data_IF_393260253073
#
_entry.id   IF_393260253073
#
_cell.length_a   1.000
_cell.length_b   1.000
_cell.length_c   1.000
_cell.angle_alpha   90.00
_cell.angle_beta   90.00
_cell.angle_gamma   90.00
#
_symmetry.space_group_name_H-M   'P 1'
#
loop_
_entity.id
_entity.type
_entity.pdbx_description
1 polymer ?
#
# COMPACT_ATOMS: atom_id res chain seq x y z
N UNK A 1 -4.77 -34.90 47.93
CA UNK A 1 -6.26 -34.37 48.08
C UNK A 1 -6.48 -32.50 48.46
N UNK A 2 -7.06 -31.54 47.84
CA UNK A 2 -8.07 -31.63 46.98
C UNK A 2 -7.30 -30.65 45.43
N UNK A 3 -7.37 -31.66 44.48
CA UNK A 3 -7.48 -30.79 42.71
C UNK A 3 -8.70 -29.40 43.01
N UNK A 4 -8.19 -28.68 42.25
CA UNK A 4 -8.80 -27.54 41.49
C UNK A 4 -8.11 -27.75 39.70
N UNK A 5 -8.81 -27.72 38.91
CA UNK A 5 -8.97 -27.74 37.09
C UNK A 5 -10.11 -26.32 37.28
N UNK A 6 -9.38 -25.55 36.63
CA UNK A 6 -10.26 -24.26 36.12
C UNK A 6 -9.41 -24.47 34.80
N UNK A 7 -9.99 -24.96 33.19
CA UNK A 7 -10.98 -24.54 32.32
C UNK A 7 -10.24 -23.31 31.36
N UNK A 8 -10.10 -23.21 30.48
CA UNK A 8 -10.36 -22.44 28.95
C UNK A 8 -10.87 -21.89 29.19
N UNK A 9 -11.18 -20.57 28.98
CA UNK A 9 -12.07 -19.95 28.20
C UNK A 9 -11.37 -19.30 27.18
N UNK A 10 -11.69 -19.45 25.67
CA UNK A 10 -11.95 -19.00 24.39
C UNK A 10 -12.59 -17.59 25.04
N UNK A 11 -12.02 -16.56 24.57
CA UNK A 11 -12.50 -15.16 24.26
C UNK A 11 -11.79 -14.54 22.99
N UNK A 12 -13.16 -15.24 22.35
CA UNK A 12 -13.79 -14.48 20.98
C UNK A 12 -14.47 -12.81 21.29
N UNK A 13 -13.34 -12.00 21.07
CA UNK A 13 -13.84 -10.73 21.82
C UNK A 13 -14.40 -10.02 20.52
N UNK A 14 -16.01 -9.90 20.68
CA UNK A 14 -16.86 -9.41 19.99
C UNK A 14 -16.24 -7.68 19.45
N UNK A 15 -16.91 -7.96 17.97
CA UNK A 15 -16.67 -6.13 17.54
C UNK A 15 -17.41 -5.33 18.03
N UNK A 16 -16.78 -3.80 17.99
CA UNK A 16 -17.57 -2.95 18.62
C UNK A 16 -18.10 -1.89 17.25
N UNK A 17 -19.21 -2.44 16.82
CA UNK A 17 -19.53 -1.09 15.57
C UNK A 17 -19.56 0.32 16.42
N UNK A 18 -18.83 1.24 15.25
CA UNK A 18 -18.92 2.62 15.52
C UNK A 18 -20.44 2.47 14.41
N UNK A 19 -21.27 3.21 14.88
CA UNK A 19 -22.88 3.50 13.90
C UNK A 19 -22.77 5.00 14.23
N UNK A 20 -22.96 5.87 13.27
CA UNK A 20 -22.86 7.38 13.74
C UNK A 20 -24.92 6.95 13.91
N UNK A 21 -25.27 7.60 15.17
CA UNK A 21 -26.53 8.10 15.36
C UNK A 21 -27.37 9.11 15.08
N UNK A 22 -27.71 9.07 13.70
CA UNK A 22 -28.83 10.08 12.95
C UNK A 22 -30.60 9.55 13.72
N UNK A 23 -31.27 10.83 14.11
CA UNK A 23 -32.39 10.14 14.84
C UNK A 23 -33.59 9.79 13.97
N UNK A 24 -34.58 8.36 14.43
CA UNK A 24 -35.54 8.35 14.56
C UNK A 24 -36.60 8.49 13.43
N UNK A 25 -37.17 7.60 12.76
CA UNK A 25 -38.48 7.16 12.24
C UNK A 25 -38.35 6.22 11.92
N UNK A 26 -39.53 5.49 12.52
CA UNK A 26 -39.98 3.81 12.87
C UNK A 26 -40.65 3.36 11.69
N UNK A 27 -40.28 2.84 10.75
CA UNK A 27 -41.10 1.57 10.13
C UNK A 27 -40.61 1.14 8.97
N UNK A 28 -40.02 -0.13 8.43
CA UNK A 28 -39.64 -0.54 7.36
C UNK A 28 -38.28 -0.27 7.32
N UNK A 29 -37.02 -1.22 7.70
CA UNK A 29 -35.66 -1.21 7.08
C UNK A 29 -35.87 -2.62 7.53
N UNK A 30 -35.49 -3.32 6.01
CA UNK A 30 -35.37 -4.60 5.92
C UNK A 30 -33.18 -4.50 6.19
N UNK A 31 -33.38 -5.77 6.63
CA UNK A 31 -32.33 -6.84 6.88
C UNK A 31 -31.18 -6.20 6.19
N UNK A 32 -30.96 -5.24 6.20
CA UNK A 32 -29.94 -4.78 5.06
C UNK A 32 -28.64 -5.03 5.56
N UNK A 33 -27.59 -5.90 4.88
CA UNK A 33 -26.20 -6.73 5.35
C UNK A 33 -25.34 -4.30 5.55
N UNK A 34 -24.47 -4.53 6.79
CA UNK A 34 -23.62 -3.63 7.02
C UNK A 34 -22.87 -3.11 5.94
N UNK A 35 -22.92 -1.70 5.49
CA UNK A 35 -22.25 -1.62 4.16
C UNK A 35 -21.15 -0.67 4.77
N UNK A 36 -19.84 -2.04 4.49
CA UNK A 36 -18.86 -1.78 4.35
C UNK A 36 -18.27 -0.74 3.13
N UNK A 37 -17.05 0.11 3.99
CA UNK A 37 -16.29 1.16 3.03
C UNK A 37 -15.16 1.21 2.97
N UNK A 38 -14.58 1.05 1.46
CA UNK A 38 -13.41 1.90 0.77
C UNK A 38 -12.47 2.75 0.90
N UNK A 39 -11.67 3.20 0.17
CA UNK A 39 -10.89 4.33 0.41
C UNK A 39 -12.11 5.29 -0.22
N UNK A 40 -12.24 6.68 0.69
CA UNK A 40 -12.32 8.09 0.54
C UNK A 40 -13.68 7.58 1.38
N UNK A 41 -14.46 6.78 2.33
CA UNK A 41 -15.55 6.42 2.98
C UNK A 41 -16.34 5.77 2.36
N UNK A 42 -16.00 5.55 0.69
CA UNK A 42 -16.99 5.19 -0.52
C UNK A 42 -17.72 3.50 -0.10
N UNK A 43 -19.26 3.39 0.00
CA UNK A 43 -19.29 2.15 0.03
C UNK A 43 -18.63 1.28 -0.74
N UNK A 44 -17.74 -0.19 -0.44
CA UNK A 44 -17.80 -1.12 -1.43
C UNK A 44 -18.96 -2.19 -2.06
N UNK A 45 -18.49 -2.00 -3.71
CA UNK A 45 -19.57 -2.91 -4.44
C UNK A 45 -19.77 -4.24 -3.50
N UNK A 46 -20.61 -4.61 -4.44
CA UNK A 46 -20.63 -6.48 -3.26
C UNK A 46 -19.74 -6.92 -4.33
N UNK A 47 -18.78 -7.98 -3.37
CA UNK A 47 -18.05 -9.13 -3.95
C UNK A 47 -18.27 -9.90 -5.21
N UNK A 48 -17.55 -10.19 -5.65
CA UNK A 48 -17.65 -11.16 -7.16
C UNK A 48 -17.87 -12.52 -6.59
N UNK A 49 -18.85 -12.86 -7.54
CA UNK A 49 -19.11 -14.31 -7.22
C UNK A 49 -18.68 -14.64 -8.48
N UNK A 50 -18.17 -16.33 -8.30
CA UNK A 50 -17.74 -17.14 -9.59
C UNK A 50 -19.38 -17.27 -10.36
N UNK A 51 -18.89 -17.49 -11.59
CA UNK A 51 -19.73 -17.63 -13.15
C UNK A 51 -19.84 -19.15 -13.10
N UNK A 52 -19.20 -20.10 -12.34
CA UNK A 52 -18.14 -21.43 -12.60
C UNK A 52 -18.03 -21.25 -14.47
N UNK A 53 -17.40 -20.24 -15.24
CA UNK A 53 -17.15 -20.69 -16.70
C UNK A 53 -15.99 -19.53 -16.05
N UNK A 54 -14.76 -20.29 -16.16
CA UNK A 54 -13.09 -20.05 -15.76
C UNK A 54 -12.82 -18.72 -17.12
N UNK A 55 -13.05 -18.44 -18.23
CA UNK A 55 -12.98 -17.97 -19.14
C UNK A 55 -13.21 -16.12 -18.39
N UNK A 56 -14.98 -16.73 -18.28
CA UNK A 56 -15.20 -15.43 -17.73
C UNK A 56 -14.76 -14.67 -16.51
N UNK A 57 -14.31 -15.53 -16.05
CA UNK A 57 -14.23 -15.24 -14.32
C UNK A 57 -12.58 -14.62 -14.42
N UNK A 58 -12.17 -15.05 -14.96
CA UNK A 58 -10.65 -14.91 -15.24
C UNK A 58 -10.61 -13.34 -16.17
N UNK A 59 -11.98 -12.84 -16.92
CA UNK A 59 -11.83 -11.91 -17.98
C UNK A 59 -12.21 -10.51 -16.83
N UNK A 60 -13.12 -11.35 -16.00
CA UNK A 60 -13.73 -10.35 -14.81
C UNK A 60 -12.64 -10.10 -13.67
N UNK A 61 -11.29 -10.90 -13.62
CA UNK A 61 -10.28 -10.17 -13.19
C UNK A 61 -9.45 -9.10 -13.83
N UNK A 62 -9.58 -9.21 -14.85
CA UNK A 62 -8.61 -8.35 -16.07
C UNK A 62 -9.46 -6.86 -15.63
N UNK A 63 -10.65 -7.05 -15.85
CA UNK A 63 -11.29 -5.85 -16.09
C UNK A 63 -11.13 -5.08 -14.90
N UNK A 64 -11.34 -5.99 -13.54
CA UNK A 64 -10.85 -5.55 -12.50
C UNK A 64 -9.94 -4.81 -12.33
N UNK A 65 -8.87 -4.88 -12.68
CA UNK A 65 -7.15 -4.38 -12.94
C UNK A 65 -7.60 -3.55 -13.44
N UNK A 66 -8.34 -2.94 -14.44
CA UNK A 66 -8.36 -1.32 -15.11
C UNK A 66 -8.89 -0.43 -13.92
N UNK A 67 -9.44 -1.21 -12.76
CA UNK A 67 -9.49 -0.04 -11.93
C UNK A 67 -7.93 0.10 -10.84
N UNK A 68 -6.50 0.14 -10.81
CA UNK A 68 -5.46 0.16 -10.84
C UNK A 68 -5.04 1.42 -11.60
N UNK A 69 -5.71 1.32 -12.82
CA UNK A 69 -5.08 2.48 -13.77
C UNK A 69 -5.80 3.82 -13.87
N UNK A 70 -7.16 3.64 -13.23
CA UNK A 70 -8.01 4.86 -13.15
C UNK A 70 -8.01 5.41 -11.31
N UNK A 71 -8.10 4.18 -10.43
CA UNK A 71 -7.28 5.07 -9.10
C UNK A 71 -6.65 5.67 -9.27
N UNK A 72 -6.51 7.00 -8.72
CA UNK A 72 -5.69 8.08 -8.20
C UNK A 72 -5.09 7.59 -6.52
N UNK A 73 -3.93 7.70 -6.68
CA UNK A 73 -2.93 7.78 -5.17
C UNK A 73 -3.84 9.06 -4.27
N UNK A 74 -4.83 8.74 -3.19
CA UNK A 74 -5.78 9.21 -2.04
C UNK A 74 -5.04 10.68 -1.14
N UNK A 75 -3.78 10.50 -1.30
CA UNK A 75 -2.95 11.33 -0.55
C UNK A 75 -2.88 12.85 -1.38
N UNK A 76 -2.93 12.75 -2.72
CA UNK A 76 -2.26 13.83 -3.52
C UNK A 76 -3.77 14.67 -4.20
N UNK A 77 -4.25 15.04 -3.23
CA UNK A 77 -5.69 16.30 -3.46
C UNK A 77 -5.69 17.52 -3.77
N UNK A 78 -4.58 17.45 -3.89
CA UNK A 78 -3.90 18.93 -4.21
C UNK A 78 -2.77 19.04 -5.46
N UNK A 79 -2.77 17.48 -5.88
CA UNK A 79 -2.07 17.42 -6.86
C UNK A 79 -3.14 17.43 -8.33
N UNK A 80 -2.25 18.10 -9.31
CA UNK A 80 -3.34 18.12 -10.32
C UNK A 80 -2.49 16.57 -11.50
N UNK A 81 -3.71 15.41 -11.95
CA UNK A 81 -2.89 14.66 -12.92
C UNK A 81 -2.10 13.85 -11.75
N UNK A 82 -2.47 13.95 -10.41
CA UNK A 82 -2.01 12.18 -9.84
C UNK A 82 -2.14 11.23 -10.36
N UNK A 83 -0.52 10.52 -10.01
CA UNK A 83 -0.50 9.37 -10.40
C UNK A 83 -1.37 8.05 -10.21
N UNK A 84 -1.72 7.33 -11.05
CA UNK A 84 -2.54 5.85 -10.60
C UNK A 84 -1.59 4.79 -9.68
N UNK A 85 -2.67 3.81 -9.29
CA UNK A 85 -1.80 2.74 -8.32
C UNK A 85 -0.90 2.13 -9.35
N UNK A 86 -1.13 1.99 -10.74
CA UNK A 86 -0.79 1.06 -11.83
C UNK A 86 0.72 2.16 -11.97
N UNK A 87 0.71 3.29 -11.99
CA UNK A 87 1.91 3.60 -12.58
C UNK A 87 3.09 3.66 -11.18
N UNK A 88 2.14 4.01 -9.70
CA UNK A 88 3.16 3.44 -8.52
C UNK A 88 3.92 2.09 -8.56
N UNK A 89 3.42 1.22 -8.99
CA UNK A 89 3.76 -0.17 -9.12
C UNK A 89 4.65 -0.67 -10.14
N UNK A 90 4.42 0.44 -11.43
CA UNK A 90 5.14 -0.07 -12.71
C UNK A 90 6.68 0.68 -12.01
N UNK A 91 6.41 1.82 -11.90
CA UNK A 91 8.51 2.59 -10.89
C UNK A 91 8.96 2.00 -10.37
N UNK A 92 7.83 1.20 -9.14
CA UNK A 92 8.59 0.11 -8.07
C UNK A 92 9.77 -1.44 -9.36
N UNK A 93 8.44 -1.46 -9.88
CA UNK A 93 8.64 -2.85 -10.22
C UNK A 93 10.22 -2.29 -10.99
N UNK A 94 10.66 -1.62 -11.72
CA UNK A 94 11.54 -0.64 -13.02
C UNK A 94 13.02 -0.66 -11.29
N UNK A 95 12.48 0.08 -10.52
CA UNK A 95 13.53 0.35 -9.39
C UNK A 95 13.93 -0.99 -9.00
N UNK A 96 13.31 -2.11 -8.30
CA UNK A 96 14.14 -3.23 -8.44
C UNK A 96 14.93 -3.47 -9.14
N UNK A 97 14.63 -3.91 -10.50
CA UNK A 97 15.03 -4.18 -11.22
C UNK A 97 16.58 -3.56 -11.35
N UNK A 98 16.77 -1.85 -10.46
CA UNK A 98 17.87 -1.14 -10.45
C UNK A 98 18.97 -1.68 -9.82
N UNK A 99 18.50 -2.74 -8.70
CA UNK A 99 19.10 -2.71 -7.63
C UNK A 99 20.19 -3.83 -7.86
N UNK A 100 21.39 -3.42 -6.72
CA UNK A 100 22.59 -4.35 -6.97
C UNK A 100 22.49 -5.20 -6.70
N UNK A 101 22.13 -6.47 -7.18
CA UNK A 101 22.69 -7.99 -6.97
C UNK A 101 24.11 -8.17 -5.72
N UNK A 102 23.94 -8.24 -4.52
CA UNK A 102 25.32 -8.65 -4.15
C UNK A 102 25.43 -10.09 -2.98
N UNK A 103 26.78 -10.19 -3.66
CA UNK A 103 26.79 -11.66 -3.07
C UNK A 103 26.67 -11.91 -1.19
N UNK A 104 26.89 -10.85 -0.68
CA UNK A 104 26.31 -10.19 0.77
C UNK A 104 25.41 -10.16 1.13
N UNK A 105 24.19 -9.58 0.34
CA UNK A 105 22.84 -9.31 0.66
C UNK A 105 22.43 -10.17 -1.09
N UNK A 106 22.34 -11.46 -1.31
CA UNK A 106 21.56 -11.80 -2.50
C UNK A 106 19.94 -11.86 -2.31
N UNK A 107 20.26 -11.10 -3.49
CA UNK A 107 18.44 -11.35 -3.20
C UNK A 107 17.65 -11.84 -4.48
N UNK A 108 16.43 -12.07 -4.89
CA UNK A 108 15.74 -12.67 -6.16
C UNK A 108 15.14 -11.62 -6.73
N UNK A 109 15.54 -10.86 -7.81
CA UNK A 109 15.36 -9.59 -8.09
C UNK A 109 14.08 -10.11 -9.17
N UNK A 110 13.84 -11.13 -9.58
CA UNK A 110 12.71 -11.31 -10.38
C UNK A 110 11.14 -11.42 -9.57
N UNK A 111 11.91 -11.80 -8.31
CA UNK A 111 10.40 -11.92 -7.17
C UNK A 111 10.14 -10.71 -6.75
N UNK A 112 11.38 -10.17 -6.52
CA UNK A 112 10.81 -8.34 -5.98
C UNK A 112 9.75 -7.62 -7.25
N UNK A 113 10.21 -8.11 -8.43
CA UNK A 113 9.93 -7.54 -9.49
C UNK A 113 8.11 -7.90 -9.60
N UNK A 114 7.91 -9.11 -9.69
CA UNK A 114 6.78 -9.64 -9.06
C UNK A 114 5.77 -9.08 -8.48
N UNK A 115 6.64 -9.29 -7.02
CA UNK A 115 5.77 -8.75 -5.27
C UNK A 115 5.27 -7.25 -5.53
N UNK A 116 6.10 -6.12 -6.44
CA UNK A 116 5.86 -5.01 -6.54
C UNK A 116 4.53 -4.79 -7.33
N UNK A 117 4.70 -5.56 -7.99
CA UNK A 117 3.38 -5.42 -9.59
C UNK A 117 1.78 -6.33 -8.65
N UNK A 118 2.25 -6.91 -7.82
CA UNK A 118 0.81 -7.50 -6.47
C UNK A 118 0.34 -6.92 -5.43
N UNK A 119 1.80 -6.20 -4.62
CA UNK A 119 1.51 -5.84 -3.54
C UNK A 119 -0.04 -5.05 -3.16
N UNK A 120 -0.09 -3.90 -4.23
CA UNK A 120 -1.24 -3.09 -3.91
C UNK A 120 -2.54 -3.41 -4.72
N UNK A 121 -2.56 -4.77 -5.34
CA UNK A 121 -3.51 -5.39 -6.62
C UNK A 121 -4.64 -5.52 -5.87
N UNK A 122 -4.90 -5.66 -4.40
CA UNK A 122 -6.47 -5.56 -3.50
C UNK A 122 -7.11 -4.04 -3.47
N UNK A 123 -5.77 -2.92 -3.67
CA UNK A 123 -6.59 -1.41 -3.73
C UNK A 123 -7.50 -1.61 -5.43
N UNK A 124 -7.45 -2.12 -6.29
CA UNK A 124 -7.92 -2.33 -7.28
C UNK A 124 -9.92 -2.44 -7.10
N UNK A 125 -9.90 -2.84 -5.61
CA UNK A 125 -11.46 -3.26 -5.65
C UNK A 125 -11.57 -2.27 -4.15
N UNK A 126 -10.64 -2.79 -2.87
CA UNK A 126 -11.25 -1.27 -1.79
C UNK A 126 -10.60 0.06 -1.84
N UNK A 127 -9.67 0.45 -3.39
CA UNK A 127 -9.21 2.06 -3.67
C UNK A 127 -8.11 1.93 -2.59
N UNK A 128 -6.82 3.03 -2.85
CA UNK A 128 -6.01 3.44 -1.65
C UNK A 128 -6.28 4.02 -0.61
N UNK A 129 -6.64 3.15 0.50
CA UNK A 129 -6.93 3.31 2.07
C UNK A 129 -5.54 3.91 3.09
N UNK A 130 -5.63 5.53 2.91
CA UNK A 130 -4.58 6.06 3.95
C UNK A 130 -4.68 6.44 5.07
N UNK A 131 -3.24 6.65 5.82
CA UNK A 131 -3.70 7.09 7.37
C UNK A 131 -4.06 8.02 7.46
N UNK A 132 -4.54 9.16 6.37
CA UNK A 132 -5.36 10.26 6.79
C UNK A 132 -6.85 10.18 6.88
N UNK A 133 -7.74 9.20 6.27
CA UNK A 133 -8.78 8.43 6.25
C UNK A 133 -8.91 7.35 8.12
N UNK A 134 -7.96 7.61 8.68
CA UNK A 134 -8.13 7.51 10.23
C UNK A 134 -8.44 5.59 10.44
N UNK A 135 -8.90 5.01 9.43
CA UNK A 135 -8.83 3.48 8.91
C UNK A 135 -8.09 2.45 10.01
N UNK A 136 -8.23 2.04 11.02
CA UNK A 136 -7.32 1.12 11.83
C UNK A 136 -6.52 0.41 10.74
N UNK A 137 -5.39 -0.10 10.83
CA UNK A 137 -4.70 -0.91 10.06
C UNK A 137 -5.31 -2.14 10.02
N UNK A 138 -5.37 -2.89 10.84
CA UNK A 138 -6.07 -4.05 10.90
C UNK A 138 -7.32 -4.02 10.42
N UNK A 139 -8.17 -2.87 9.99
CA UNK A 139 -9.22 -2.93 9.51
C UNK A 139 -8.57 -3.08 7.58
N UNK A 140 -8.09 -1.90 7.53
CA UNK A 140 -7.37 -1.90 5.93
C UNK A 140 -7.17 -3.41 5.51
N UNK A 141 -6.15 -4.52 6.30
CA UNK A 141 -5.50 -5.47 5.65
C UNK A 141 -6.56 -6.57 6.15
N UNK A 142 -7.82 -6.31 7.04
CA UNK A 142 -8.65 -7.54 6.46
C UNK A 142 -9.64 -6.95 5.61
N UNK A 143 -10.02 -5.65 5.18
CA UNK A 143 -10.42 -5.70 3.72
C UNK A 143 -9.81 -5.74 2.17
N UNK A 144 -7.97 -5.39 2.67
CA UNK A 144 -7.64 -6.04 1.52
C UNK A 144 -7.31 -7.54 0.91
N UNK A 145 -7.13 -8.14 2.54
CA UNK A 145 -7.32 -10.27 2.45
C UNK A 145 -8.64 -10.06 2.00
N UNK A 146 -9.78 -10.24 1.81
CA UNK A 146 -10.87 -10.21 1.78
C UNK A 146 -10.60 -10.05 0.06
N UNK A 147 -10.39 -8.81 -0.68
CA UNK A 147 -10.37 -8.42 -1.81
C UNK A 147 -9.46 -9.58 -2.34
N UNK A 148 -8.31 -10.01 -1.71
CA UNK A 148 -7.49 -10.93 -2.46
C UNK A 148 -7.83 -12.36 -2.66
N UNK A 149 -8.37 -12.39 -1.20
CA UNK A 149 -9.68 -14.50 -1.74
C UNK A 149 -10.65 -13.94 -2.83
N UNK A 150 -11.05 -12.75 -2.51
CA UNK A 150 -12.32 -12.84 -4.26
C UNK A 150 -11.57 -12.84 -5.17
N UNK A 151 -10.42 -12.12 -5.63
CA UNK A 151 -9.74 -11.94 -6.72
C UNK A 151 -9.15 -13.32 -7.14
N UNK A 152 -8.49 -14.02 -6.27
CA UNK A 152 -8.12 -15.42 -6.02
C UNK A 152 -8.79 -16.60 -6.30
N UNK A 153 -9.73 -16.73 -5.23
CA UNK A 153 -10.94 -17.90 -5.32
C UNK A 153 -12.20 -17.41 -5.96
N UNK A 154 -12.88 -16.61 -6.45
CA UNK A 154 -13.87 -16.83 -7.44
C UNK A 154 -13.60 -16.59 -8.50
N UNK A 155 -12.80 -15.45 -8.91
CA UNK A 155 -12.22 -14.16 -10.19
C UNK A 155 -11.18 -15.38 -11.00
N UNK A 156 -10.28 -16.09 -9.79
CA UNK A 156 -9.22 -16.58 -10.41
C UNK A 156 -9.73 -18.19 -10.06
N UNK A 157 -10.41 -18.59 -9.61
CA UNK A 157 -10.63 -20.09 -8.79
C UNK A 157 -10.89 -21.25 -9.46
N UNK A 158 -10.94 -21.02 -10.93
CA UNK A 158 -10.30 -22.37 -11.85
C UNK A 158 -9.17 -22.66 -11.98
N UNK A 159 -9.03 -24.28 -12.46
CA UNK A 159 -7.97 -25.05 -12.38
C UNK A 159 -7.04 -24.86 -13.51
N UNK A 160 -7.47 -24.32 -14.40
CA UNK A 160 -6.31 -23.62 -15.38
C UNK A 160 -5.61 -22.28 -14.69
N UNK A 161 -6.03 -21.42 -14.01
CA UNK A 161 -5.81 -20.79 -13.41
C UNK A 161 -4.68 -21.02 -11.88
N UNK A 162 -4.36 -22.37 -11.58
CA UNK A 162 -4.03 -22.48 -10.25
C UNK A 162 -2.84 -22.12 -9.76
N UNK A 163 -1.67 -22.52 -11.11
CA UNK A 163 -0.27 -21.46 -10.76
C UNK A 163 -0.36 -20.15 -10.70
N UNK A 164 -1.50 -19.55 -11.14
CA UNK A 164 -1.06 -17.89 -11.38
C UNK A 164 -1.63 -17.77 -9.64
N UNK A 165 -2.55 -18.74 -8.84
CA UNK A 165 -3.37 -17.60 -7.69
C UNK A 165 -2.06 -18.48 -7.03
N UNK A 166 -1.42 -19.29 -7.06
CA UNK A 166 -0.47 -19.52 -5.83
C UNK A 166 0.66 -18.68 -5.45
N UNK A 167 0.79 -18.30 -7.22
CA UNK A 167 2.00 -17.23 -6.69
C UNK A 167 1.39 -15.44 -6.72
N UNK A 168 0.36 -15.55 -6.69
CA UNK A 168 -0.26 -14.23 -6.36
C UNK A 168 -0.48 -14.31 -4.84
N UNK A 169 -0.87 -15.22 -4.00
CA UNK A 169 -0.94 -15.45 -3.08
C UNK A 169 0.33 -15.38 -2.38
N UNK A 170 0.97 -16.12 -2.80
CA UNK A 170 2.86 -15.97 -2.25
C UNK A 170 3.20 -15.23 -1.93
N UNK A 171 2.79 -14.19 -3.39
CA UNK A 171 3.65 -12.79 -3.16
C UNK A 171 3.12 -11.57 -2.06
N UNK A 172 1.69 -11.54 -2.12
CA UNK A 172 1.02 -11.29 -1.23
C UNK A 172 1.25 -10.60 0.21
N UNK A 173 1.74 -12.24 0.33
CA UNK A 173 1.47 -12.63 1.96
C UNK A 173 2.92 -12.21 2.39
N UNK A 174 3.72 -12.41 1.54
CA UNK A 174 5.70 -12.20 1.68
C UNK A 174 5.42 -10.62 2.05
N UNK A 175 4.72 -10.16 1.22
CA UNK A 175 4.59 -8.39 1.23
C UNK A 175 4.08 -7.74 2.35
N UNK A 176 2.91 -8.65 2.91
CA UNK A 176 2.33 -8.20 4.05
C UNK A 176 3.11 -8.76 5.59
N UNK A 177 3.53 -9.72 5.21
CA UNK A 177 4.55 -10.04 6.53
C UNK A 177 5.46 -9.91 6.77
N UNK A 178 6.35 -8.86 6.32
CA UNK A 178 7.55 -8.10 5.87
C UNK A 178 8.74 -8.85 6.33
N UNK A 179 8.80 -10.23 6.36
CA UNK A 179 9.95 -11.11 7.06
C UNK A 179 11.03 -11.51 6.10
N UNK A 180 10.90 -11.04 5.08
CA UNK A 180 12.20 -11.86 3.90
C UNK A 180 12.98 -10.44 3.31
N UNK A 181 14.13 -10.74 3.13
CA UNK A 181 14.90 -9.40 2.57
C UNK A 181 13.85 -9.08 1.09
N UNK A 182 13.66 -10.04 0.13
CA UNK A 182 12.92 -9.14 -0.88
C UNK A 182 11.67 -8.46 -0.38
N UNK A 183 10.62 -9.12 0.31
CA UNK A 183 9.74 -8.13 1.57
C UNK A 183 9.92 -6.76 1.74
N UNK A 184 11.02 -6.81 2.23
CA UNK A 184 11.28 -5.49 3.21
C UNK A 184 12.22 -4.97 2.47
N UNK A 185 12.35 -5.27 1.45
CA UNK A 185 13.34 -4.53 0.11
C UNK A 185 12.17 -3.70 -0.59
N UNK A 186 11.21 -4.72 -0.98
CA UNK A 186 9.88 -3.78 -1.94
C UNK A 186 9.22 -2.62 -1.00
N UNK A 187 8.86 -3.31 0.15
CA UNK A 187 8.43 -2.07 1.35
C UNK A 187 9.37 -0.89 1.08
N UNK A 188 10.55 -0.59 1.50
CA UNK A 188 11.29 0.08 0.91
C UNK A 188 11.13 0.74 -0.24
N UNK A 189 10.92 0.16 -1.14
CA UNK A 189 10.72 0.46 -2.62
C UNK A 189 10.13 1.56 -2.68
N UNK A 190 8.42 1.31 -2.12
CA UNK A 190 7.20 1.70 -2.10
C UNK A 190 7.37 2.95 -1.12
N UNK A 191 8.14 2.82 0.06
CA UNK A 191 8.18 4.18 0.75
C UNK A 191 9.02 5.36 -0.34
N UNK A 192 10.31 4.97 -0.47
CA UNK A 192 11.30 5.65 -1.65
C UNK A 192 10.18 6.37 -2.74
N UNK A 193 9.72 5.59 -3.55
CA UNK A 193 8.91 5.74 -4.37
C UNK A 193 7.94 6.62 -4.24
N UNK A 194 7.14 6.87 -3.10
CA UNK A 194 6.65 7.72 -2.62
C UNK A 194 7.09 9.05 -2.56
N UNK A 195 7.86 9.45 -1.70
CA UNK A 195 8.66 10.16 -1.52
C UNK A 195 9.47 10.87 -2.79
N UNK A 196 9.87 10.20 -3.84
CA UNK A 196 10.45 10.37 -5.15
C UNK A 196 9.60 11.12 -6.01
N UNK A 197 8.37 10.44 -5.95
CA UNK A 197 7.05 11.32 -6.83
C UNK A 197 6.38 12.79 -5.91
N UNK A 198 6.33 12.73 -4.49
CA UNK A 198 6.12 13.86 -3.95
C UNK A 198 7.57 14.81 -4.19
N UNK A 199 8.55 14.71 -4.57
CA UNK A 199 9.61 15.77 -5.21
C UNK A 199 9.08 16.22 -7.04
N UNK A 200 8.92 14.91 -7.46
CA UNK A 200 8.33 15.44 -9.13
C UNK A 200 6.70 16.18 -8.86
N UNK A 201 6.10 16.33 -7.73
CA UNK A 201 4.70 17.25 -7.59
C UNK A 201 5.51 18.25 -7.07
N UNK A 202 6.58 18.70 -6.08
CA UNK A 202 6.57 19.71 -5.62
C UNK A 202 7.50 20.75 -7.18
N UNK A 203 8.07 19.87 -8.02
CA UNK A 203 9.18 20.49 -8.49
C UNK A 203 8.26 20.60 -9.99
N UNK A 204 7.27 19.95 -10.49
CA UNK A 204 6.16 20.66 -11.72
C UNK A 204 5.30 20.99 -11.25
N UNK A 205 4.55 21.38 -9.96
CA UNK A 205 3.39 22.18 -9.30
C UNK A 205 3.36 23.06 -8.50
N UNK A 206 4.91 23.33 -7.71
CA UNK A 206 5.00 24.23 -6.97
C UNK A 206 3.88 23.63 -5.58
N UNK A 207 3.93 22.68 -5.12
CA UNK A 207 3.22 22.31 -3.93
C UNK A 207 4.01 21.94 -2.65
N UNK A 208 3.57 22.40 -1.71
CA UNK A 208 4.26 22.50 -0.30
C UNK A 208 3.72 21.84 0.79
N UNK A 209 2.38 21.18 -0.08
CA UNK A 209 1.75 20.75 1.55
C UNK A 209 2.71 18.97 1.65
N UNK A 210 3.20 18.31 0.92
CA UNK A 210 3.42 17.12 0.31
C UNK A 210 4.30 16.69 2.01
N UNK A 211 4.77 17.64 2.45
CA UNK A 211 5.77 16.96 3.71
C UNK A 211 5.17 15.56 4.25
N UNK A 212 4.05 15.67 4.58
CA UNK A 212 4.13 13.76 5.32
C UNK A 212 4.26 12.91 4.18
N UNK A 213 4.19 12.74 2.96
CA UNK A 213 4.98 11.92 2.29
C UNK A 213 6.60 11.56 2.46
N UNK A 214 7.22 12.45 3.08
CA UNK A 214 8.90 12.33 2.93
C UNK A 214 8.40 11.59 5.15
N UNK A 215 8.12 12.17 5.80
CA UNK A 215 8.38 11.93 7.67
C UNK A 215 7.62 10.24 7.43
N UNK A 216 6.69 9.71 6.81
CA UNK A 216 6.32 8.48 6.97
C UNK A 216 7.47 7.32 6.04
N UNK A 217 7.80 7.89 5.10
CA UNK A 217 8.85 7.00 4.23
C UNK A 217 10.15 6.82 4.85
N UNK A 218 10.90 8.09 4.64
CA UNK A 218 12.43 8.21 4.55
C UNK A 218 13.22 7.57 5.69
N UNK A 219 12.13 7.93 7.07
CA UNK A 219 13.16 7.03 8.52
C UNK A 219 13.04 5.82 8.39
N UNK A 220 11.74 5.07 7.46
CA UNK A 220 11.95 3.63 7.67
C UNK A 220 12.46 3.01 6.94
N UNK A 221 13.53 3.96 6.03
CA UNK A 221 13.98 2.80 5.27
C UNK A 221 15.38 2.03 5.70
N UNK A 222 15.17 0.44 5.33
CA UNK A 222 16.34 -0.64 5.63
C UNK A 222 17.18 -0.59 5.16
N UNK A 223 17.01 -1.01 3.98
CA UNK A 223 18.20 -1.13 2.87
C UNK A 223 19.25 0.30 2.75
N UNK A 224 20.60 -0.21 2.06
CA UNK A 224 21.59 0.97 2.76
C UNK A 224 21.75 1.45 1.15
N UNK A 225 20.85 1.09 0.08
CA UNK A 225 21.03 1.71 -1.34
C UNK A 225 19.62 2.21 -1.57
N UNK A 226 18.73 1.98 -1.40
CA UNK A 226 17.33 2.79 -0.88
C UNK A 226 17.14 3.86 -0.07
N UNK A 227 18.44 3.89 1.36
CA UNK A 227 18.76 4.61 2.06
C UNK A 227 19.67 5.68 1.11
N UNK A 228 20.54 5.13 0.54
CA UNK A 228 21.39 6.00 -0.44
C UNK A 228 20.79 7.18 -1.39
N UNK A 229 19.79 6.58 -1.66
CA UNK A 229 19.11 7.13 -2.74
C UNK A 229 18.32 8.39 -2.00
N UNK A 230 16.91 8.17 -0.73
CA UNK A 230 16.71 8.71 0.01
C UNK A 230 17.85 10.27 0.25
N UNK A 231 19.04 9.76 1.09
CA UNK A 231 19.69 10.77 1.04
C UNK A 231 20.09 11.65 -0.29
N UNK A 232 20.01 11.18 -1.09
CA UNK A 232 20.24 11.77 -2.33
C UNK A 232 19.51 12.80 -2.42
N UNK A 233 18.17 12.23 -2.84
CA UNK A 233 16.94 12.69 -3.03
C UNK A 233 16.06 14.12 -2.27
N UNK A 234 16.79 13.88 -1.22
CA UNK A 234 16.52 14.88 -0.10
C UNK A 234 17.48 15.89 -0.22
N UNK A 235 18.54 15.92 -0.81
CA UNK A 235 19.57 17.15 -0.83
C UNK A 235 18.61 17.98 -2.74
N UNK A 236 18.41 16.72 -2.96
CA UNK A 236 17.74 17.69 -4.58
C UNK A 236 16.52 18.10 -4.48
N UNK A 237 15.57 17.59 -3.08
CA UNK A 237 15.02 18.62 -3.04
C UNK A 237 14.94 19.85 -2.39
N UNK A 238 15.89 19.67 -0.99
CA UNK A 238 16.73 20.80 -0.32
C UNK A 238 17.48 22.26 -1.64
N UNK A 239 17.82 21.28 -2.90
CA UNK A 239 18.29 22.28 -3.88
C UNK A 239 17.16 23.12 -4.72
N UNK A 240 15.99 22.36 -5.10
CA UNK A 240 14.98 22.86 -5.19
C UNK A 240 14.15 24.09 -4.61
N UNK A 241 14.06 23.51 -3.73
CA UNK A 241 13.66 24.91 -2.66
C UNK A 241 14.44 25.96 -2.29
N UNK A 242 16.03 25.94 -2.20
CA UNK A 242 16.79 27.15 -2.41
C UNK A 242 16.60 27.58 -3.50
N UNK A 243 16.63 26.98 -4.60
CA UNK A 243 16.58 27.78 -6.19
C UNK A 243 15.50 28.72 -6.50
N UNK A 244 14.41 28.45 -5.40
CA UNK A 244 12.96 29.06 -5.24
C UNK A 244 13.06 30.50 -4.43
N UNK A 245 14.13 30.95 -3.74
CA UNK A 245 14.28 32.02 -3.03
C UNK A 245 14.05 31.14 -1.62
N UNK A 246 13.30 30.47 -1.34
CA UNK A 246 12.56 29.94 -0.22
C UNK A 246 13.35 29.24 0.97
N UNK A 247 13.45 30.09 1.98
CA UNK A 247 14.34 29.65 2.96
C UNK A 247 13.39 28.03 3.62
N UNK A 248 14.10 27.42 4.14
CA UNK A 248 13.75 25.94 5.04
C UNK A 248 13.01 26.08 5.90
N UNK A 249 11.47 27.60 6.20
CA UNK A 249 11.27 28.01 7.26
C UNK A 249 10.11 27.10 7.21
N UNK A 250 9.37 25.91 7.07
CA UNK A 250 8.61 24.94 7.01
C UNK A 250 8.50 23.43 5.95
N UNK A 251 9.57 23.49 6.28
CA UNK A 251 9.67 22.09 5.84
C UNK A 251 10.58 21.44 6.48
N UNK A 252 9.87 20.31 7.69
CA UNK A 252 10.88 19.85 8.63
C UNK A 252 12.42 19.72 8.37
N UNK A 253 13.54 19.54 9.10
CA UNK A 253 15.16 19.82 9.04
C UNK A 253 14.94 17.98 8.30
N UNK A 254 15.43 18.12 7.11
CA UNK A 254 15.54 16.99 6.26
C UNK A 254 16.62 15.91 6.76
N UNK A 255 17.63 16.57 7.68
CA UNK A 255 18.51 15.70 8.56
C UNK A 255 17.95 15.00 9.75
N UNK A 256 17.08 15.27 10.38
CA UNK A 256 15.73 14.56 11.41
C UNK A 256 15.09 13.40 11.09
N UNK A 257 15.15 13.57 9.32
CA UNK A 257 14.15 12.74 8.47
C UNK A 257 14.96 11.22 7.55
N UNK A 258 16.22 12.08 7.62
CA UNK A 258 17.25 10.97 7.06
C UNK A 258 18.23 10.18 8.15
N UNK A 259 18.22 9.01 8.30
CA UNK A 259 19.17 8.44 8.75
C UNK A 259 21.03 8.83 8.82
N UNK A 260 21.78 9.04 9.84
CA UNK A 260 22.31 10.24 10.20
C UNK A 260 23.97 9.06 9.52
N UNK A 261 23.73 8.03 9.40
CA UNK A 261 24.99 7.08 8.49
C UNK A 261 24.44 6.86 7.14
N UNK A 262 23.74 7.87 7.07
CA UNK A 262 23.72 8.08 5.27
C UNK A 262 24.30 9.24 4.73
N UNK A 263 24.40 10.33 5.19
CA UNK A 263 25.12 11.33 5.05
C UNK A 263 26.59 11.89 5.11
N UNK A 264 27.48 10.72 5.33
CA UNK A 264 28.96 10.62 5.89
C UNK A 264 29.85 9.90 4.54
N UNK A 265 28.73 9.16 3.70
CA UNK A 265 29.21 8.81 2.52
C UNK A 265 29.45 9.10 1.24
N UNK A 266 29.80 10.51 1.56
CA UNK A 266 29.89 11.88 -0.06
C UNK A 266 31.19 12.22 0.23
N UNK A 267 32.41 11.99 0.72
CA UNK A 267 33.62 12.11 -0.07
C UNK A 267 34.41 11.90 -1.01
#
# INVERSE_FOLDING_TARGET
>A
MPTKVSQAENTHSTIKEMAVNTGNDTSLAANAAPVVLGAGGKPLPPPYKSTGNEALDTLAFLHMLEQLKVTVLSQCSDVKQAESISDHMCRMALMAMMLPNSSERPLDISRCVMMALVHDLAEAYVGDITPVEGVPTHVKHQLEEQAMDTFLNEMLGGQGNKDARERFRSLWDEYEARETPESRLVKDLDRIELALQAVEYERSQDIQTLAPFFKGSIPNLEHPVTRQWAATLMEERRKLWTSRGRAYEGLEDWQDIVPQDCVNNGD
#
